data_IF_884061288107
#
_entry.id   IF_884061288107
#
_cell.length_a   1.000
_cell.length_b   1.000
_cell.length_c   1.000
_cell.angle_alpha   90.00
_cell.angle_beta   90.00
_cell.angle_gamma   90.00
#
_symmetry.space_group_name_H-M   'P 1'
#
loop_
_entity.id
_entity.type
_entity.pdbx_description
1 polymer ?
#
# COMPACT_ATOMS: atom_id res chain seq x y z
N UNK A 1 31.75 23.95 11.84
CA UNK A 1 30.85 23.08 12.72
C UNK A 1 30.60 22.08 12.53
N UNK A 2 31.20 21.16 12.56
CA UNK A 2 31.05 19.38 11.75
C UNK A 2 29.07 19.21 11.70
N UNK A 3 28.95 18.56 10.91
CA UNK A 3 27.52 17.95 11.37
C UNK A 3 27.77 17.06 12.29
N UNK A 4 26.87 16.12 13.54
CA UNK A 4 26.91 15.94 15.01
C UNK A 4 27.00 13.72 13.87
N UNK A 5 27.91 13.25 14.90
CA UNK A 5 27.43 11.88 14.40
C UNK A 5 26.60 10.86 14.64
N UNK A 6 26.10 10.24 13.60
CA UNK A 6 24.74 9.36 13.30
C UNK A 6 23.62 10.27 13.00
N UNK A 7 23.81 11.35 12.61
CA UNK A 7 22.30 12.26 12.10
C UNK A 7 22.33 11.61 10.12
N UNK A 8 21.55 11.58 9.92
CA UNK A 8 21.27 10.88 8.24
C UNK A 8 21.41 12.74 7.89
N UNK A 9 21.89 12.53 6.53
CA UNK A 9 22.31 14.11 5.84
C UNK A 9 21.78 13.50 4.40
N UNK A 10 20.58 14.45 3.57
CA UNK A 10 20.84 14.32 2.38
C UNK A 10 21.80 14.86 1.37
N UNK A 11 22.22 14.04 0.49
CA UNK A 11 22.89 15.06 -0.29
C UNK A 11 22.48 15.65 -1.39
N UNK A 12 23.10 16.56 -2.25
CA UNK A 12 22.35 17.51 -3.17
C UNK A 12 22.50 16.94 -4.72
N UNK A 13 22.80 15.24 -4.87
CA UNK A 13 22.94 14.62 -5.86
C UNK A 13 21.20 15.16 -6.79
N UNK A 14 20.31 15.04 -6.44
CA UNK A 14 18.91 15.53 -7.10
C UNK A 14 18.79 17.36 -7.14
N UNK A 15 19.45 17.93 -6.76
CA UNK A 15 18.96 19.60 -6.70
C UNK A 15 20.09 19.93 -7.27
N UNK A 16 21.29 19.98 -7.69
CA UNK A 16 22.58 20.72 -8.19
C UNK A 16 23.19 19.84 -8.86
N UNK A 17 23.90 19.82 -10.02
CA UNK A 17 24.77 19.59 -11.12
C UNK A 17 26.20 19.77 -10.15
N UNK A 18 27.08 18.56 -10.66
CA UNK A 18 28.23 18.67 -10.11
C UNK A 18 28.55 18.49 -8.35
N UNK A 19 27.50 17.93 -8.10
CA UNK A 19 27.04 17.92 -6.80
C UNK A 19 28.48 16.88 -6.23
N UNK A 20 29.34 16.60 -5.36
CA UNK A 20 30.66 15.73 -4.99
C UNK A 20 29.90 15.01 -3.86
N UNK A 21 30.29 14.03 -3.27
CA UNK A 21 29.55 13.03 -2.19
C UNK A 21 30.39 13.62 -1.01
N UNK A 22 30.14 13.42 -0.20
CA UNK A 22 31.26 13.61 0.99
C UNK A 22 32.49 12.69 1.05
N UNK A 23 33.30 13.12 1.37
CA UNK A 23 34.38 12.55 1.06
C UNK A 23 35.23 11.59 2.45
N UNK A 24 36.16 10.15 2.59
CA UNK A 24 36.12 9.91 3.48
C UNK A 24 38.00 9.63 4.39
N UNK A 25 38.41 10.70 3.60
CA UNK A 25 39.94 10.81 3.42
C UNK A 25 40.29 12.32 4.45
N UNK A 26 39.15 12.70 5.21
CA UNK A 26 39.44 14.07 6.23
C UNK A 26 39.50 12.92 7.55
N UNK A 27 39.17 14.39 8.65
CA UNK A 27 39.40 13.65 10.36
C UNK A 27 37.80 13.04 10.25
N UNK A 28 36.97 12.80 8.94
CA UNK A 28 35.47 12.42 9.03
C UNK A 28 35.01 11.89 8.42
N UNK A 29 34.56 10.57 8.60
CA UNK A 29 34.05 9.80 7.70
C UNK A 29 32.40 9.49 7.65
N UNK A 30 32.33 9.49 6.19
CA UNK A 30 30.66 9.14 5.72
C UNK A 30 30.69 7.59 5.59
N UNK A 31 29.29 7.51 5.41
CA UNK A 31 28.48 5.82 4.76
C UNK A 31 27.49 6.26 4.07
N UNK A 32 27.48 5.57 2.66
CA UNK A 32 26.04 6.04 2.25
C UNK A 32 25.13 5.18 2.60
N UNK A 33 24.02 5.44 3.03
CA UNK A 33 22.99 4.54 3.69
C UNK A 33 22.03 3.66 2.75
N UNK A 34 23.03 2.97 1.88
CA UNK A 34 22.72 2.17 0.49
C UNK A 34 23.24 0.72 0.88
N UNK A 35 22.32 -0.07 0.38
CA UNK A 35 22.87 -1.73 0.09
C UNK A 35 23.82 -1.69 -1.20
N UNK A 36 24.62 -2.36 -1.79
CA UNK A 36 25.79 -2.29 -2.53
C UNK A 36 26.75 -1.38 -2.99
N UNK A 37 27.03 -0.56 -2.34
CA UNK A 37 27.54 0.98 -2.19
C UNK A 37 29.03 0.71 -2.23
N UNK A 38 29.64 -0.57 -2.21
CA UNK A 38 30.88 -1.02 -2.13
C UNK A 38 32.12 0.44 -2.46
N UNK A 39 31.58 0.46 -3.87
CA UNK A 39 32.37 1.43 -4.55
C UNK A 39 32.26 3.15 -3.84
N UNK A 40 31.63 3.42 -3.12
CA UNK A 40 31.87 4.43 -2.16
C UNK A 40 32.56 4.44 -1.11
N UNK A 41 31.75 3.61 -0.54
CA UNK A 41 32.30 3.27 1.01
C UNK A 41 32.98 1.70 1.16
N UNK A 42 33.58 1.42 0.35
CA UNK A 42 34.56 0.18 0.35
C UNK A 42 33.97 -1.08 1.52
N UNK A 43 34.32 -1.44 2.17
CA UNK A 43 33.83 -2.44 3.19
C UNK A 43 33.56 -2.18 5.08
N UNK A 44 32.94 -0.74 4.52
CA UNK A 44 32.46 -0.11 5.99
C UNK A 44 30.85 -0.11 5.97
N UNK A 45 30.54 -0.63 5.45
CA UNK A 45 29.54 -1.11 5.41
C UNK A 45 29.93 -3.05 5.24
N UNK A 46 28.66 -3.76 5.51
CA UNK A 46 29.11 -5.12 5.55
C UNK A 46 27.82 -6.26 6.23
N UNK A 47 27.98 -7.58 5.43
CA UNK A 47 26.56 -7.93 6.15
C UNK A 47 25.21 -7.60 5.43
N UNK A 48 25.66 -6.93 4.80
CA UNK A 48 24.37 -5.88 4.07
C UNK A 48 23.08 -7.09 3.55
N UNK A 49 21.95 -7.06 4.03
CA UNK A 49 20.63 -7.75 3.70
C UNK A 49 19.44 -6.41 3.32
N UNK A 50 19.04 -7.10 1.86
CA UNK A 50 18.13 -6.46 1.37
C UNK A 50 16.58 -7.74 1.32
N UNK A 51 16.00 -7.48 1.91
CA UNK A 51 14.88 -8.36 1.64
C UNK A 51 12.83 -7.76 1.72
N UNK A 52 12.13 -8.42 0.92
CA UNK A 52 11.04 -7.94 0.47
C UNK A 52 10.68 -7.10 -1.09
N UNK A 53 9.45 -6.90 -1.06
CA UNK A 53 9.01 -5.99 -2.35
C UNK A 53 8.93 -4.89 -2.27
N UNK A 54 8.95 -4.16 -3.49
CA UNK A 54 8.23 -2.47 -3.25
C UNK A 54 6.92 -2.61 -2.71
N UNK A 55 6.22 -2.14 -1.92
CA UNK A 55 6.90 -0.79 -1.44
C UNK A 55 7.69 -1.24 -0.40
N UNK A 56 7.40 -2.52 0.43
CA UNK A 56 7.52 -3.05 1.74
C UNK A 56 9.18 -3.66 1.93
N UNK A 57 10.15 -2.82 1.37
CA UNK A 57 11.39 -3.07 1.37
C UNK A 57 12.59 -2.81 2.92
N UNK A 58 12.40 -4.22 3.32
CA UNK A 58 13.74 -4.15 4.28
C UNK A 58 14.83 -3.91 3.84
N UNK A 59 16.03 -2.65 4.42
CA UNK A 59 17.19 -2.76 4.10
C UNK A 59 18.39 -2.57 5.80
N UNK A 60 18.94 -3.82 5.71
CA UNK A 60 20.58 -3.82 7.01
C UNK A 60 21.78 -3.60 6.32
N UNK A 61 22.42 -3.13 7.11
CA UNK A 61 23.84 -3.57 7.24
C UNK A 61 24.77 -3.14 8.79
N UNK A 62 25.84 -3.94 8.98
CA UNK A 62 26.81 -3.09 9.97
C UNK A 62 27.71 -2.61 9.70
N UNK A 63 27.80 -1.34 10.15
CA UNK A 63 28.76 -0.62 10.52
C UNK A 63 30.14 -0.91 11.07
N UNK A 64 31.53 -0.92 9.51
CA UNK A 64 32.32 -1.49 10.11
C UNK A 64 34.07 -0.47 9.57
N UNK A 65 34.06 0.89 10.90
CA UNK A 65 34.55 1.51 11.05
C UNK A 65 35.42 1.62 11.88
N UNK A 66 36.76 0.83 12.21
CA UNK A 66 37.50 0.73 13.43
C UNK A 66 37.93 2.42 13.88
N UNK A 67 37.43 2.35 14.82
CA UNK A 67 37.25 3.88 15.77
C UNK A 67 35.69 4.43 16.13
N UNK A 68 34.98 4.41 15.04
CA UNK A 68 33.85 4.82 15.36
C UNK A 68 32.86 4.55 16.37
N UNK A 69 32.13 5.27 17.12
CA UNK A 69 31.45 4.67 18.35
C UNK A 69 30.47 3.52 17.91
N UNK A 70 30.21 3.59 16.65
CA UNK A 70 28.76 3.11 16.02
C UNK A 70 29.32 1.46 15.39
N UNK A 71 30.75 1.01 15.57
CA UNK A 71 31.24 0.18 14.84
C UNK A 71 30.78 -1.19 15.76
N UNK A 72 30.60 -2.02 14.51
CA UNK A 72 29.95 -3.24 14.68
C UNK A 72 28.21 -3.10 15.16
N UNK A 73 27.79 -1.99 15.17
CA UNK A 73 26.06 -1.86 15.20
C UNK A 73 25.62 -2.15 13.63
N UNK A 74 24.00 -2.29 13.93
CA UNK A 74 23.25 -2.48 12.87
C UNK A 74 22.77 -0.92 12.55
N UNK A 75 22.54 -0.69 10.90
CA UNK A 75 22.41 0.43 10.32
C UNK A 75 21.24 0.57 9.52
N UNK A 76 20.45 1.18 9.23
CA UNK A 76 18.70 1.08 8.25
C UNK A 76 19.43 1.84 6.96
N UNK A 77 19.63 0.91 5.96
CA UNK A 77 20.31 1.39 4.38
C UNK A 77 18.82 2.30 3.83
N UNK A 78 18.38 3.17 4.56
CA UNK A 78 16.82 4.12 3.91
C UNK A 78 17.07 4.19 2.83
N UNK A 79 18.36 4.35 1.48
CA UNK A 79 18.42 5.13 0.35
C UNK A 79 17.75 3.42 -0.32
N UNK A 80 17.65 2.44 -0.12
CA UNK A 80 16.70 1.45 -0.81
C UNK A 80 15.50 1.19 -0.14
N UNK A 81 15.18 1.60 1.19
CA UNK A 81 14.01 1.07 1.86
C UNK A 81 12.96 2.44 1.39
N UNK A 82 13.45 3.12 0.83
CA UNK A 82 13.06 4.70 0.69
C UNK A 82 11.66 5.33 1.49
N UNK A 83 12.16 4.97 3.06
CA UNK A 83 11.68 5.48 4.46
C UNK A 83 12.38 7.01 4.56
N UNK A 84 11.22 7.60 4.79
CA UNK A 84 11.41 8.70 5.06
C UNK A 84 11.47 8.58 6.79
N UNK A 85 12.26 9.92 7.57
CA UNK A 85 12.10 9.78 8.93
C UNK A 85 11.26 10.72 9.47
N UNK A 86 10.45 10.59 10.34
CA UNK A 86 10.24 11.41 11.04
C UNK A 86 9.91 11.45 13.23
N UNK A 87 9.49 12.46 13.58
CA UNK A 87 9.57 12.38 15.02
C UNK A 87 8.61 11.49 15.40
N UNK A 88 8.85 10.64 16.53
CA UNK A 88 8.15 9.51 16.88
C UNK A 88 7.67 9.00 18.39
N UNK A 89 7.22 8.31 18.45
CA UNK A 89 7.13 8.45 20.24
C UNK A 89 8.04 7.46 20.95
N UNK A 90 9.10 6.63 19.74
CA UNK A 90 10.12 5.25 20.57
C UNK A 90 10.82 5.71 19.18
N UNK A 91 12.26 5.87 19.90
CA UNK A 91 13.24 6.43 18.33
C UNK A 91 13.54 4.40 17.64
N UNK A 92 13.55 4.91 16.88
CA UNK A 92 13.50 3.60 15.37
C UNK A 92 12.48 2.74 15.74
N UNK A 93 10.96 2.83 16.07
CA UNK A 93 10.02 2.11 15.57
C UNK A 93 9.53 2.26 14.33
N UNK A 94 9.56 1.39 13.75
CA UNK A 94 8.96 1.08 12.59
C UNK A 94 7.77 0.88 11.92
N UNK A 95 6.83 2.10 11.36
CA UNK A 95 5.78 2.14 11.11
C UNK A 95 5.84 1.96 9.26
N UNK A 96 4.90 1.49 9.07
CA UNK A 96 4.06 0.82 7.76
C UNK A 96 3.44 1.98 7.09
N UNK A 97 3.40 2.25 5.63
CA UNK A 97 2.21 2.83 5.23
C UNK A 97 0.62 2.64 5.89
N UNK A 98 -0.47 3.77 6.45
CA UNK A 98 -1.04 4.41 6.85
C UNK A 98 -1.88 5.30 6.52
N UNK A 99 -3.01 4.96 5.83
CA UNK A 99 -4.19 6.32 5.97
C UNK A 99 -4.97 6.18 6.85
N UNK A 100 -5.54 7.45 7.16
CA UNK A 100 -6.68 7.22 8.00
C UNK A 100 -7.78 7.22 7.63
N UNK A 101 -8.23 5.80 8.15
CA UNK A 101 -9.77 5.59 8.57
C UNK A 101 -10.64 6.93 7.76
N UNK A 102 -11.14 7.00 6.46
CA UNK A 102 -12.03 7.31 6.04
C UNK A 102 -13.15 6.30 5.62
N UNK A 103 -14.49 7.21 5.28
CA UNK A 103 -15.47 6.28 4.73
C UNK A 103 -16.02 7.10 3.24
N UNK A 104 -16.56 6.88 2.37
CA UNK A 104 -17.35 6.80 1.09
C UNK A 104 -18.64 6.56 1.74
N UNK A 105 -19.91 7.70 1.43
CA UNK A 105 -21.43 7.60 1.15
C UNK A 105 -21.26 7.13 -0.05
N UNK A 106 -22.37 5.96 -0.76
CA UNK A 106 -23.05 6.61 -1.67
C UNK A 106 -24.26 6.35 -1.46
N UNK A 107 -25.04 7.38 -2.30
CA UNK A 107 -26.83 8.03 -2.16
C UNK A 107 -26.76 6.70 -3.68
N UNK A 108 -27.97 6.14 -4.01
CA UNK A 108 -28.01 6.18 -5.31
C UNK A 108 -30.13 7.17 -5.48
N UNK A 109 -29.73 7.71 -6.27
CA UNK A 109 -30.99 8.66 -6.44
C UNK A 109 -32.55 8.25 -6.50
N UNK A 110 -32.57 6.79 -6.32
CA UNK A 110 -33.80 6.14 -5.63
C UNK A 110 -33.50 4.91 -5.15
N UNK A 111 -34.19 4.53 -4.03
CA UNK A 111 -34.07 3.37 -3.52
C UNK A 111 -34.73 2.20 -3.97
N UNK A 112 -34.12 1.56 -5.61
CA UNK A 112 -34.78 0.71 -6.58
C UNK A 112 -35.90 0.00 -6.65
N UNK A 113 -37.37 1.10 -6.24
CA UNK A 113 -38.07 -0.20 -6.52
C UNK A 113 -38.47 -0.76 -8.23
N UNK A 114 -37.71 -1.92 -8.08
CA UNK A 114 -37.72 -2.87 -9.53
C UNK A 114 -38.16 -4.01 -8.84
N UNK A 115 -39.16 -4.55 -9.88
CA UNK A 115 -39.46 -5.76 -9.54
C UNK A 115 -38.85 -6.42 -11.02
N UNK A 116 -38.84 -7.64 -11.17
CA UNK A 116 -38.27 -8.47 -11.60
C UNK A 116 -40.14 -9.16 -12.90
N UNK A 117 -39.67 -9.45 -14.33
CA UNK A 117 -41.01 -10.22 -14.62
C UNK A 117 -40.68 -11.51 -14.39
N UNK A 118 -42.09 -11.92 -13.78
CA UNK A 118 -41.88 -13.64 -14.17
C UNK A 118 -41.71 -14.34 -15.56
N UNK A 119 -41.44 -15.44 -15.33
CA UNK A 119 -41.45 -15.96 -16.40
C UNK A 119 -43.04 -16.66 -17.32
N UNK A 120 -42.77 -16.11 -18.45
CA UNK A 120 -44.36 -16.29 -19.03
C UNK A 120 -45.13 -17.43 -19.05
N UNK A 121 -44.24 -18.67 -18.82
CA UNK A 121 -44.62 -19.81 -18.13
C UNK A 121 -43.90 -20.62 -17.22
N UNK A 122 -45.12 -21.16 -16.05
CA UNK A 122 -44.55 -21.80 -15.01
C UNK A 122 -45.18 -23.02 -15.63
N UNK A 123 -44.23 -24.30 -15.63
CA UNK A 123 -44.35 -25.30 -15.66
C UNK A 123 -44.76 -26.18 -14.30
N UNK A 124 -45.44 -26.32 -13.80
CA UNK A 124 -45.88 -27.51 -12.76
C UNK A 124 -45.78 -28.69 -12.88
N UNK A 125 -44.89 -30.02 -12.90
CA UNK A 125 -44.80 -30.96 -13.33
C UNK A 125 -45.54 -31.77 -11.68
N UNK A 126 -46.01 -31.23 -11.23
CA UNK A 126 -46.96 -31.96 -9.84
C UNK A 126 -48.16 -33.13 -10.57
N UNK A 127 -47.76 -33.70 -10.17
CA UNK A 127 -48.31 -35.19 -10.37
C UNK A 127 -49.60 -35.49 -9.53
N UNK A 128 -49.64 -34.01 -8.37
CA UNK A 128 -50.36 -34.50 -7.23
C UNK A 128 -51.61 -33.15 -7.27
N UNK A 129 -51.41 -32.13 -8.30
CA UNK A 129 -52.35 -30.81 -8.14
C UNK A 129 -52.51 -29.59 -7.04
N UNK A 130 -50.97 -29.35 -6.36
CA UNK A 130 -51.12 -28.29 -6.00
C UNK A 130 -51.80 -26.84 -6.14
N UNK A 131 -52.88 -26.68 -5.76
CA UNK A 131 -53.68 -25.82 -6.82
C UNK A 131 -53.98 -25.14 -5.82
N UNK A 132 -53.86 -23.33 -6.72
CA UNK A 132 -53.51 -22.38 -6.26
C UNK A 132 -54.88 -21.93 -5.67
N UNK A 133 -55.27 -21.65 -4.53
CA UNK A 133 -56.49 -20.79 -3.88
C UNK A 133 -57.29 -19.81 -5.26
N UNK A 134 -58.04 -20.37 -5.75
CA UNK A 134 -58.68 -19.41 -6.48
C UNK A 134 -59.32 -19.68 -7.74
N UNK A 135 -58.56 -20.71 -8.46
CA UNK A 135 -58.80 -20.91 -9.83
C UNK A 135 -59.45 -22.06 -10.25
N UNK A 136 -60.21 -22.41 -11.28
CA UNK A 136 -61.08 -23.88 -11.66
C UNK A 136 -60.08 -25.08 -12.38
N UNK A 137 -60.18 -25.90 -12.19
CA UNK A 137 -59.64 -27.00 -12.57
C UNK A 137 -59.17 -27.15 -14.23
N UNK A 138 -57.89 -27.45 -14.55
CA UNK A 138 -57.38 -27.81 -16.27
C UNK A 138 -55.81 -27.33 -16.39
N UNK A 139 -55.41 -28.70 -16.96
CA UNK A 139 -53.80 -28.30 -17.52
C UNK A 139 -53.79 -26.99 -18.55
N UNK A 140 -53.63 -25.67 -17.47
CA UNK A 140 -53.72 -24.70 -18.29
C UNK A 140 -52.11 -24.00 -18.26
N UNK A 141 -51.19 -23.58 -19.21
CA UNK A 141 -50.62 -22.92 -19.54
C UNK A 141 -50.55 -21.15 -19.00
N UNK A 142 -50.17 -21.22 -17.51
CA UNK A 142 -50.39 -19.88 -16.75
C UNK A 142 -49.53 -19.07 -17.33
N UNK A 143 -49.91 -17.79 -18.80
CA UNK A 143 -49.81 -17.22 -19.11
C UNK A 143 -49.28 -15.43 -17.76
N UNK A 144 -48.13 -15.98 -17.67
CA UNK A 144 -47.92 -15.15 -16.45
C UNK A 144 -47.11 -13.73 -16.77
N UNK A 145 -47.08 -14.10 -18.20
CA UNK A 145 -46.37 -12.82 -19.16
C UNK A 145 -46.94 -11.24 -18.58
N UNK A 146 -46.07 -10.45 -18.09
CA UNK A 146 -46.65 -9.29 -17.32
C UNK A 146 -46.89 -9.53 -16.10
N UNK A 147 -46.86 -10.48 -15.23
CA UNK A 147 -46.64 -10.27 -13.43
C UNK A 147 -45.27 -9.87 -13.48
N UNK A 148 -44.84 -9.24 -12.21
CA UNK A 148 -43.93 -8.29 -11.60
C UNK A 148 -44.08 -9.18 -10.38
N UNK A 149 -42.64 -9.59 -9.54
CA UNK A 149 -42.38 -9.11 -8.16
C UNK A 149 -42.89 -8.09 -7.50
N UNK A 150 -42.95 -8.41 -6.35
CA UNK A 150 -43.06 -7.45 -5.61
C UNK A 150 -41.99 -6.28 -5.50
N UNK A 151 -42.18 -4.91 -5.90
CA UNK A 151 -41.01 -3.87 -5.40
C UNK A 151 -40.68 -4.26 -3.88
N UNK A 152 -41.19 -4.81 -3.45
CA UNK A 152 -40.84 -4.32 -1.56
C UNK A 152 -39.97 -5.94 -1.56
N UNK A 153 -38.64 -5.30 -1.26
CA UNK A 153 -37.93 -6.07 -0.94
C UNK A 153 -36.43 -5.73 -0.62
N UNK A 154 -35.89 -5.81 0.73
CA UNK A 154 -34.71 -5.19 1.14
C UNK A 154 -33.73 -6.24 0.48
N UNK A 155 -32.80 -5.10 -0.48
CA UNK A 155 -31.73 -5.47 -1.11
C UNK A 155 -30.64 -4.23 -1.01
N UNK A 156 -29.67 -4.86 -1.32
CA UNK A 156 -27.98 -4.20 -1.55
C UNK A 156 -27.55 -4.18 -2.84
N UNK A 157 -27.36 -2.21 -3.15
CA UNK A 157 -26.38 -2.40 -4.09
C UNK A 157 -25.19 -2.10 -3.53
N UNK A 158 -24.12 -2.98 -5.01
CA UNK A 158 -22.65 -3.21 -4.32
C UNK A 158 -22.41 -2.29 -4.94
N UNK A 159 -21.66 -0.85 -4.37
CA UNK A 159 -21.04 0.21 -5.13
C UNK A 159 -19.32 -0.44 -5.56
N UNK A 160 -19.49 -0.29 -6.66
CA UNK A 160 -18.24 -0.46 -7.21
C UNK A 160 -17.45 0.72 -8.17
N UNK A 161 -16.27 1.40 -7.47
CA UNK A 161 -15.44 1.95 -8.33
C UNK A 161 -14.35 1.97 -8.56
N UNK A 162 -13.76 2.00 -9.76
CA UNK A 162 -12.26 2.02 -10.35
C UNK A 162 -11.11 1.89 -9.40
N UNK A 163 -10.58 1.19 -9.65
CA UNK A 163 -9.19 1.05 -8.65
C UNK A 163 -8.29 2.63 -9.44
N UNK A 164 -7.84 3.19 -8.66
CA UNK A 164 -6.65 3.89 -9.45
C UNK A 164 -5.48 3.94 -8.23
N UNK A 165 -4.41 4.17 -8.88
CA UNK A 165 -3.25 4.65 -8.03
C UNK A 165 -2.19 3.30 -8.69
N UNK A 166 -1.03 3.35 -7.64
CA UNK A 166 0.13 1.78 -7.69
C UNK A 166 0.00 1.63 -6.08
N UNK A 167 1.57 0.73 -6.17
CA UNK A 167 1.84 -0.30 -5.64
C UNK A 167 2.09 0.89 -3.92
N UNK A 168 2.27 2.52 -4.37
CA UNK A 168 2.52 3.25 -3.39
C UNK A 168 1.70 4.95 -3.95
N UNK A 169 1.10 5.20 -2.29
CA UNK A 169 0.59 6.31 -1.84
C UNK A 169 1.67 7.39 -1.49
N UNK A 170 1.87 8.43 -2.68
CA UNK A 170 2.91 9.48 -1.81
C UNK A 170 2.52 10.76 -2.63
N UNK A 171 2.66 11.84 -2.09
CA UNK A 171 3.26 13.00 -2.91
C UNK A 171 4.20 13.08 -3.76
N UNK A 172 4.12 14.37 -4.68
CA UNK A 172 5.48 14.65 -5.41
C UNK A 172 6.42 14.75 -4.92
N UNK A 173 7.68 14.20 -4.82
CA UNK A 173 9.07 14.01 -4.12
C UNK A 173 10.30 13.98 -5.17
N UNK A 174 11.12 14.08 -4.90
CA UNK A 174 12.31 13.88 -5.27
C UNK A 174 13.15 12.71 -4.39
N UNK A 175 13.74 11.42 -5.15
CA UNK A 175 14.88 11.28 -4.57
C UNK A 175 16.53 11.39 -4.10
N UNK A 176 16.81 11.71 -3.27
CA UNK A 176 17.76 12.01 -2.66
C UNK A 176 18.63 10.98 -1.80
N UNK A 177 19.95 10.79 -2.21
CA UNK A 177 20.83 9.78 -1.21
C UNK A 177 21.38 10.46 0.37
N UNK A 178 20.67 9.55 0.89
CA UNK A 178 21.51 9.79 2.59
C UNK A 178 22.96 9.29 3.15
N UNK A 179 23.58 9.94 3.46
CA UNK A 179 24.90 9.69 4.14
C UNK A 179 24.69 10.18 5.44
N UNK A 180 25.71 9.35 6.25
CA UNK A 180 25.25 9.67 7.52
C UNK A 180 26.82 9.47 7.83
N UNK A 181 27.34 10.35 9.12
CA UNK A 181 28.79 10.78 9.63
C UNK A 181 28.89 9.85 10.21
N UNK A 182 30.19 8.96 10.50
CA UNK A 182 30.18 7.75 11.22
C UNK A 182 32.02 7.90 12.05
N UNK A 183 32.23 9.39 11.76
CA UNK A 183 33.77 9.40 12.23
C UNK A 183 33.66 11.26 12.19
#
# INVERSE_FOLDING_TARGET
>A
MYQPLGVPVAGGNALVEGWIPPQFDKGYQYILLSAGASGYHGNRIINESVTGSWPNITATGTINVPGSPFHGKTVRLINNERRFLRPGTLPGEMQQYQNEWHQHGGQTNEAGWHSHELPATLWSNDAGGNRVPGNQDGYYNQNISGRWTSPNGNHVHTFTTAGSGGDEARPRNIGVSYYMRVL
#
